data_IF_219316696018
#
_entry.id   IF_219316696018
#
_cell.length_a   1.000
_cell.length_b   1.000
_cell.length_c   1.000
_cell.angle_alpha   90.00
_cell.angle_beta   90.00
_cell.angle_gamma   90.00
#
_symmetry.space_group_name_H-M   'P 1'
#
loop_
_entity.id
_entity.type
_entity.pdbx_description
1 polymer ?
#
# COMPACT_ATOMS: atom_id res chain seq x y z
N UNK A 1 -0.58 15.70 21.46
CA UNK A 1 -0.48 14.31 21.79
C UNK A 1 -1.21 13.95 20.22
N UNK A 2 -1.85 15.00 19.16
CA UNK A 2 -2.67 14.35 18.37
C UNK A 2 -1.61 14.85 16.78
N UNK A 3 -0.99 15.92 17.29
CA UNK A 3 -0.01 16.34 16.27
C UNK A 3 0.70 15.63 16.18
N UNK A 4 1.26 14.64 17.13
CA UNK A 4 2.38 13.69 17.03
C UNK A 4 1.94 12.26 16.39
N UNK A 5 1.28 12.19 16.95
CA UNK A 5 0.52 11.00 16.11
C UNK A 5 -0.17 11.24 14.59
N UNK A 6 -0.20 12.32 14.10
CA UNK A 6 -0.22 12.82 12.76
C UNK A 6 1.08 12.56 12.02
N UNK A 7 1.95 13.28 12.90
CA UNK A 7 3.44 13.23 11.98
C UNK A 7 3.76 11.79 12.01
N UNK A 8 3.59 11.01 13.18
CA UNK A 8 4.46 9.67 13.05
C UNK A 8 3.58 8.98 12.13
N UNK A 9 2.00 9.10 11.67
CA UNK A 9 1.41 8.37 10.20
C UNK A 9 1.91 9.05 9.09
N UNK A 10 3.30 9.98 8.91
CA UNK A 10 3.36 10.25 7.78
C UNK A 10 4.62 9.29 7.26
N UNK A 11 5.47 9.06 7.91
CA UNK A 11 6.36 8.06 7.66
C UNK A 11 5.65 6.26 7.16
N UNK A 12 4.68 6.47 8.18
CA UNK A 12 3.82 4.77 8.09
C UNK A 12 3.32 4.66 6.40
N UNK A 13 2.42 5.99 6.34
CA UNK A 13 2.18 6.21 5.09
C UNK A 13 3.01 6.24 3.85
N UNK A 14 3.90 6.68 3.63
CA UNK A 14 5.16 6.54 3.25
C UNK A 14 5.97 5.44 2.82
N UNK A 15 6.42 4.57 3.63
CA UNK A 15 6.96 3.30 3.69
C UNK A 15 5.86 2.62 3.02
N UNK A 16 4.76 2.41 3.18
CA UNK A 16 3.34 1.63 2.82
C UNK A 16 3.20 2.01 1.86
N UNK A 17 3.30 3.13 1.01
CA UNK A 17 2.90 3.69 -0.54
C UNK A 17 4.23 3.08 -1.26
N UNK A 18 5.43 3.49 -0.72
CA UNK A 18 6.63 3.13 -1.51
C UNK A 18 7.03 1.53 -1.76
N UNK A 19 6.49 0.34 -0.84
CA UNK A 19 6.15 -0.85 -0.56
C UNK A 19 5.22 -1.41 -1.55
N UNK A 20 3.86 -0.61 -2.15
CA UNK A 20 3.00 -0.94 -3.16
C UNK A 20 3.82 -0.32 -4.34
N UNK A 21 4.64 0.80 -4.47
CA UNK A 21 5.30 1.29 -5.67
C UNK A 21 5.94 0.18 -6.33
N UNK A 22 7.06 -0.31 -5.25
CA UNK A 22 8.04 -1.39 -5.84
C UNK A 22 7.24 -2.86 -6.25
N UNK A 23 6.15 -2.91 -5.85
CA UNK A 23 5.63 -4.35 -6.35
C UNK A 23 5.38 -3.90 -7.59
N UNK A 24 4.06 -2.83 -8.10
CA UNK A 24 4.15 -2.34 -9.26
C UNK A 24 5.43 -2.11 -10.41
N UNK A 25 5.80 -1.64 -10.01
CA UNK A 25 7.29 -1.53 -10.76
C UNK A 25 8.07 -2.85 -11.10
N UNK A 26 8.01 -3.80 -10.38
CA UNK A 26 8.20 -5.08 -10.88
C UNK A 26 7.28 -5.83 -11.99
N UNK A 27 6.15 -5.53 -11.56
CA UNK A 27 5.29 -6.16 -12.61
C UNK A 27 5.42 -5.34 -13.55
N UNK A 28 5.23 -3.89 -13.98
CA UNK A 28 6.09 -3.42 -15.04
C UNK A 28 7.38 -3.68 -15.90
N UNK A 29 8.39 -4.22 -14.87
CA UNK A 29 9.68 -4.33 -15.40
C UNK A 29 9.87 -5.61 -16.24
N UNK A 30 9.07 -6.96 -15.22
CA UNK A 30 9.63 -8.03 -15.56
C UNK A 30 7.80 -8.95 -16.41
N UNK A 31 7.03 -8.57 -15.90
CA UNK A 31 5.43 -8.95 -15.98
C UNK A 31 4.59 -7.89 -16.73
N UNK A 32 5.68 -7.30 -17.78
CA UNK A 32 4.42 -6.13 -18.65
C UNK A 32 3.15 -6.09 -19.11
N UNK A 33 3.08 -7.71 -19.73
CA UNK A 33 2.02 -7.59 -20.62
C UNK A 33 0.73 -7.83 -19.25
N UNK A 34 0.60 -8.77 -18.39
CA UNK A 34 0.25 -9.07 -17.15
C UNK A 34 -0.33 -7.13 -16.61
N UNK A 35 0.94 -6.62 -16.53
CA UNK A 35 0.01 -4.74 -16.17
C UNK A 35 -0.32 -4.42 -17.18
N UNK A 36 -0.13 -4.38 -18.67
CA UNK A 36 -1.09 -3.73 -19.49
C UNK A 36 -2.54 -4.86 -19.13
N UNK A 37 -2.44 -5.83 -19.09
CA UNK A 37 -3.96 -6.34 -18.47
C UNK A 37 -4.66 -6.50 -17.87
N UNK A 38 -3.74 -5.62 -16.84
CA UNK A 38 -4.43 -6.00 -15.64
C UNK A 38 -5.06 -4.05 -15.16
N UNK A 39 -5.21 -3.61 -16.40
CA UNK A 39 -5.32 -2.10 -16.93
C UNK A 39 -4.23 -1.41 -16.15
N UNK A 40 -3.01 -1.18 -16.09
CA UNK A 40 -2.13 -0.24 -16.26
C UNK A 40 -2.04 -0.21 -14.79
N UNK A 41 -1.77 -0.47 -13.77
CA UNK A 41 -2.06 0.63 -12.13
C UNK A 41 -1.00 0.86 -12.26
N UNK A 42 -0.49 2.00 -11.79
CA UNK A 42 0.17 3.15 -11.18
C UNK A 42 0.45 2.88 -9.59
N UNK A 43 1.17 3.33 -8.93
CA UNK A 43 1.47 3.39 -7.79
C UNK A 43 0.88 4.98 -7.34
N UNK A 44 1.76 5.35 -6.26
CA UNK A 44 1.45 6.81 -5.41
C UNK A 44 2.35 7.51 -5.97
N UNK A 45 4.07 6.94 -6.57
CA UNK A 45 5.43 7.72 -6.90
C UNK A 45 5.38 6.74 -8.34
N UNK A 46 5.12 6.01 -8.42
CA UNK A 46 5.42 5.11 -9.93
C UNK A 46 4.32 5.27 -10.48
N UNK A 47 4.39 6.15 -11.63
CA UNK A 47 3.57 6.73 -12.56
C UNK A 47 4.00 6.52 -14.17
N UNK A 48 4.06 5.14 -14.47
CA UNK A 48 4.44 5.11 -15.77
C UNK A 48 3.99 5.53 -16.52
N UNK A 49 4.53 5.96 -18.06
CA UNK A 49 3.80 6.75 -18.82
C UNK A 49 2.47 5.84 -19.67
N UNK A 50 1.13 6.50 -19.78
CA UNK A 50 0.24 5.56 -20.12
C UNK A 50 -0.47 4.54 -19.02
N UNK A 51 0.06 4.96 -17.66
CA UNK A 51 -1.14 4.17 -16.97
C UNK A 51 -2.20 5.01 -16.10
N UNK A 52 -3.01 4.17 -15.64
CA UNK A 52 -4.63 4.67 -15.84
C UNK A 52 -5.25 4.63 -14.23
N UNK A 53 -5.28 3.53 -13.43
CA UNK A 53 -5.31 3.19 -12.47
C UNK A 53 -4.45 2.46 -11.30
N UNK A 54 -4.87 3.84 -10.35
CA UNK A 54 -4.24 3.13 -9.03
C UNK A 54 -4.36 1.66 -8.89
N UNK A 55 -3.82 0.77 -8.12
CA UNK A 55 -4.14 -0.45 -8.11
C UNK A 55 -5.44 -0.96 -7.15
N UNK A 56 -5.68 -1.63 -7.96
CA UNK A 56 -7.29 -2.47 -7.84
C UNK A 56 -6.99 -3.63 -7.42
N UNK A 57 -6.32 -4.31 -7.86
CA UNK A 57 -5.66 -5.57 -7.63
C UNK A 57 -5.31 -6.10 -6.64
N UNK A 58 -5.48 -5.05 -5.40
CA UNK A 58 -4.23 -5.46 -4.16
C UNK A 58 -5.46 -6.20 -3.38
N UNK A 59 -5.11 -7.19 -2.95
CA UNK A 59 -5.61 -8.00 -2.08
C UNK A 59 -4.78 -8.72 -1.26
N UNK A 60 -5.31 -9.33 -0.44
CA UNK A 60 -4.32 -10.44 0.45
C UNK A 60 -4.64 -11.92 -0.54
N UNK A 61 -4.81 -11.92 -1.55
CA UNK A 61 -4.60 -12.77 -2.25
C UNK A 61 -3.44 -12.75 -3.64
N UNK A 62 -2.95 -13.94 -3.37
CA UNK A 62 -1.54 -13.73 -4.44
C UNK A 62 -2.10 -13.55 -6.02
N UNK A 63 -1.65 -12.49 -7.01
CA UNK A 63 -2.85 -12.68 -7.95
C UNK A 63 -1.39 -13.45 -8.58
N UNK A 64 -1.96 -14.34 -9.79
CA UNK A 64 -1.39 -15.61 -10.54
C UNK A 64 0.14 -15.03 -10.96
N UNK A 65 0.23 -13.82 -11.51
CA UNK A 65 1.91 -13.57 -12.22
C UNK A 65 2.36 -13.51 -11.52
N UNK A 66 2.60 -13.38 -10.22
CA UNK A 66 3.50 -13.95 -9.04
C UNK A 66 3.50 -15.24 -8.33
N UNK A 67 2.69 -16.32 -9.02
CA UNK A 67 2.89 -17.47 -8.38
C UNK A 67 4.36 -18.06 -9.14
N UNK A 68 5.29 -18.61 -8.31
CA UNK A 68 6.04 -18.70 -8.77
C UNK A 68 7.42 -17.86 -8.89
N UNK A 69 7.23 -16.96 -8.50
CA UNK A 69 8.35 -15.97 -8.48
C UNK A 69 8.51 -14.88 -6.57
N UNK A 70 9.65 -15.32 -6.18
CA UNK A 70 9.86 -15.76 -4.95
C UNK A 70 10.48 -14.43 -4.70
N UNK A 71 10.54 -13.29 -5.45
CA UNK A 71 11.27 -12.01 -5.34
C UNK A 71 10.03 -11.43 -4.82
N UNK A 72 8.98 -11.38 -6.20
CA UNK A 72 7.99 -10.53 -6.02
C UNK A 72 6.79 -11.01 -5.22
N UNK A 73 7.14 -12.22 -4.57
CA UNK A 73 6.32 -12.65 -3.63
C UNK A 73 6.53 -12.17 -1.89
N UNK A 74 7.60 -11.85 -2.07
CA UNK A 74 8.48 -11.23 -1.13
C UNK A 74 8.03 -9.41 -1.13
N UNK A 75 8.11 -9.11 -1.84
CA UNK A 75 7.98 -7.67 -1.97
C UNK A 75 5.98 -7.59 -2.15
N UNK A 76 5.30 -8.73 -2.38
CA UNK A 76 4.08 -8.66 -2.18
C UNK A 76 4.05 -8.35 -0.27
N UNK A 77 4.57 -9.20 0.28
CA UNK A 77 4.46 -9.62 1.71
C UNK A 77 5.06 -8.71 2.30
N UNK A 78 5.89 -7.82 2.18
CA UNK A 78 6.24 -6.80 2.40
C UNK A 78 5.19 -5.45 2.70
N UNK A 79 4.52 -5.11 1.52
CA UNK A 79 3.53 -4.24 1.22
C UNK A 79 2.25 -4.53 1.89
N UNK A 80 2.16 -5.54 1.86
CA UNK A 80 1.12 -6.37 2.82
C UNK A 80 1.29 -6.01 4.44
N UNK A 81 2.08 -6.51 5.07
CA UNK A 81 2.52 -6.00 6.42
C UNK A 81 2.53 -4.70 6.19
N UNK A 82 2.62 -3.33 5.92
CA UNK A 82 3.13 -2.18 5.80
C UNK A 82 1.66 -1.36 5.69
N UNK A 83 0.70 -1.99 4.59
CA UNK A 83 -0.94 -1.87 4.59
C UNK A 83 -1.66 -2.38 6.10
N UNK A 84 -1.27 -3.42 6.70
CA UNK A 84 -1.70 -3.97 8.13
C UNK A 84 -1.28 -2.98 9.28
N UNK A 85 -0.26 -2.76 8.75
CA UNK A 85 0.34 -1.69 9.74
C UNK A 85 -0.40 -0.41 9.94
N UNK A 86 -0.69 0.13 8.99
CA UNK A 86 -1.11 1.64 7.99
C UNK A 86 -2.62 1.14 8.95
N UNK A 87 -3.50 0.36 8.75
CA UNK A 87 -4.50 -0.13 8.93
C UNK A 87 -4.73 0.19 10.20
N UNK A 88 -3.99 -1.11 11.47
CA UNK A 88 -4.43 -0.76 12.99
C UNK A 88 -3.89 0.39 13.22
N UNK A 89 -2.79 1.03 12.75
CA UNK A 89 -2.38 2.86 12.84
C UNK A 89 -4.25 3.70 13.13
N UNK A 90 -4.51 3.82 11.79
CA UNK A 90 -5.99 4.36 11.57
C UNK A 90 -6.96 4.03 12.45
N UNK A 91 -6.82 2.45 12.61
CA UNK A 91 -8.23 2.21 13.78
C UNK A 91 -7.88 2.86 14.99
N UNK A 92 -6.47 2.61 15.78
CA UNK A 92 -6.21 3.22 16.36
C UNK A 92 -6.20 4.59 17.21
N UNK A 93 -5.98 5.77 15.88
CA UNK A 93 -6.02 7.04 15.95
C UNK A 93 -7.40 7.19 15.87
N UNK A 94 -8.25 6.36 15.21
CA UNK A 94 -9.91 7.04 15.37
C UNK A 94 -10.21 7.14 16.73
N UNK A 95 -9.52 5.50 17.27
CA UNK A 95 -9.94 5.01 18.66
C UNK A 95 -9.63 6.28 19.58
N UNK A 96 -8.69 6.76 19.30
CA UNK A 96 -8.06 7.84 20.95
C UNK A 96 -8.74 8.80 20.50
N UNK A 97 -9.53 9.67 19.11
CA UNK A 97 -9.83 10.63 18.43
C UNK A 97 -11.43 10.32 19.32
N UNK A 98 -12.10 9.75 18.98
CA UNK A 98 -13.24 9.18 20.06
C UNK A 98 -13.26 9.52 21.18
N UNK A 99 -12.02 8.94 22.23
CA UNK A 99 -12.33 8.95 23.33
C UNK A 99 -11.64 10.07 23.83
N UNK A 100 -10.80 11.11 23.44
CA UNK A 100 -10.40 12.29 23.46
C UNK A 100 -11.92 13.34 22.92
N UNK A 101 -12.68 13.30 21.78
CA UNK A 101 -14.06 13.81 22.01
C UNK A 101 -14.67 13.50 23.17
N UNK A 102 -15.37 12.18 23.95
CA UNK A 102 -16.12 12.07 24.69
C UNK A 102 -15.88 12.14 25.67
N UNK A 103 -14.04 12.65 26.54
CA UNK A 103 -14.06 12.91 27.47
C UNK A 103 -13.49 14.12 27.71
N UNK A 104 -13.97 14.84 26.73
CA UNK A 104 -14.06 16.20 26.34
C UNK A 104 -14.68 17.39 27.58
N UNK A 105 -14.22 18.41 28.42
CA UNK A 105 -15.74 18.57 29.13
C UNK A 105 -16.37 19.49 28.13
#
# INVERSE_FOLDING_TARGET
MMFLLFISFIPIWLFGSLAVDRVIKYQYTHYHTDWINGGKPRGLFFNPRGSSYFVKWWSSEVPDWMSGDDEVLTLHKKAELWMKVTKYYLIAFFLLLLLILVMRP
#
